data_IF_196362716511
#
_entry.id   IF_196362716511
#
_cell.length_a   1.000
_cell.length_b   1.000
_cell.length_c   1.000
_cell.angle_alpha   90.00
_cell.angle_beta   90.00
_cell.angle_gamma   90.00
#
_symmetry.space_group_name_H-M   'P 1'
#
loop_
_entity.id
_entity.type
_entity.pdbx_description
1 polymer ?
#
# COMPACT_ATOMS: atom_id res chain seq x y z
N UNK A 1 -27.53 -96.72 113.00
CA UNK A 1 -27.25 -95.47 111.93
C UNK A 1 -27.73 -96.32 110.44
N UNK A 2 -29.18 -96.10 110.19
CA UNK A 2 -30.01 -96.24 109.14
C UNK A 2 -29.58 -95.19 108.06
N UNK A 3 -28.66 -94.92 107.35
CA UNK A 3 -28.81 -93.94 106.17
C UNK A 3 -30.38 -94.85 105.31
N UNK A 4 -31.34 -94.06 105.32
CA UNK A 4 -32.24 -93.76 104.77
C UNK A 4 -32.15 -93.26 102.82
N UNK A 5 -31.85 -94.29 102.56
CA UNK A 5 -31.69 -94.56 100.76
C UNK A 5 -32.11 -93.67 100.19
N UNK A 6 -33.60 -93.90 100.96
CA UNK A 6 -34.87 -92.79 99.85
C UNK A 6 -34.53 -91.49 100.65
N UNK A 7 -33.93 -90.86 101.27
CA UNK A 7 -33.88 -89.59 101.65
C UNK A 7 -32.52 -89.10 101.12
N UNK A 8 -31.63 -90.09 100.99
CA UNK A 8 -30.67 -89.59 100.27
C UNK A 8 -31.30 -89.89 98.74
N UNK A 9 -31.27 -90.31 97.91
CA UNK A 9 -32.11 -90.26 96.48
C UNK A 9 -32.99 -88.87 96.37
N UNK A 10 -34.01 -88.84 97.37
CA UNK A 10 -34.65 -87.18 97.23
C UNK A 10 -33.86 -86.48 97.58
N UNK A 11 -33.06 -85.97 98.17
CA UNK A 11 -31.59 -85.15 98.62
C UNK A 11 -30.84 -85.06 96.66
N UNK A 12 -30.30 -86.08 96.36
CA UNK A 12 -29.63 -86.43 95.24
C UNK A 12 -30.76 -85.93 94.17
N UNK A 13 -32.09 -86.37 93.88
CA UNK A 13 -33.08 -85.44 92.86
C UNK A 13 -32.97 -84.16 93.37
N UNK A 14 -33.30 -83.55 94.75
CA UNK A 14 -33.22 -81.99 95.28
C UNK A 14 -32.17 -81.11 94.35
N UNK A 15 -31.21 -81.79 94.43
CA UNK A 15 -29.75 -81.41 94.25
C UNK A 15 -29.56 -81.45 92.74
N UNK A 16 -30.02 -82.30 91.73
CA UNK A 16 -30.73 -82.21 90.75
C UNK A 16 -31.39 -81.14 89.95
N UNK A 17 -32.23 -80.91 90.62
CA UNK A 17 -33.79 -79.99 90.26
C UNK A 17 -32.69 -78.99 90.27
N UNK A 18 -31.92 -78.21 91.63
CA UNK A 18 -31.66 -77.01 91.57
C UNK A 18 -29.98 -76.62 90.71
N UNK A 19 -29.36 -77.71 90.67
CA UNK A 19 -28.15 -77.54 89.28
C UNK A 19 -28.99 -77.17 87.81
N UNK A 20 -29.88 -78.15 87.76
CA UNK A 20 -30.83 -77.94 86.69
C UNK A 20 -31.38 -76.25 86.25
N UNK A 21 -31.87 -76.14 87.41
CA UNK A 21 -32.40 -74.82 87.62
C UNK A 21 -31.17 -73.55 87.72
N UNK A 22 -30.06 -73.97 88.08
CA UNK A 22 -28.65 -72.92 88.07
C UNK A 22 -28.67 -72.63 86.73
N UNK A 23 -28.38 -73.92 86.36
CA UNK A 23 -27.63 -73.99 84.81
C UNK A 23 -28.76 -73.35 83.82
N UNK A 24 -29.83 -73.32 83.84
CA UNK A 24 -30.78 -73.12 83.08
C UNK A 24 -31.18 -71.17 83.16
N UNK A 25 -30.96 -71.29 84.33
CA UNK A 25 -31.70 -69.63 84.91
C UNK A 25 -30.59 -68.55 85.00
N UNK A 26 -29.26 -68.66 85.80
CA UNK A 26 -28.10 -68.04 85.82
C UNK A 26 -26.82 -68.32 85.16
N UNK A 27 -26.19 -69.30 84.80
CA UNK A 27 -25.18 -69.98 83.99
C UNK A 27 -25.21 -69.38 82.49
N UNK A 28 -26.80 -69.60 81.73
CA UNK A 28 -26.80 -70.03 80.35
C UNK A 28 -27.11 -67.95 79.64
N UNK A 29 -27.79 -67.35 80.86
CA UNK A 29 -28.27 -65.66 80.54
C UNK A 29 -27.14 -64.92 80.86
N UNK A 30 -25.91 -65.72 81.97
CA UNK A 30 -24.45 -64.59 82.94
C UNK A 30 -23.68 -65.19 80.96
N UNK A 31 -23.32 -66.20 80.69
CA UNK A 31 -22.25 -66.56 79.75
C UNK A 31 -22.64 -65.42 78.37
N UNK A 32 -24.24 -65.73 78.08
CA UNK A 32 -25.00 -65.05 76.76
C UNK A 32 -24.63 -63.28 76.57
N UNK A 33 -24.82 -63.20 78.01
CA UNK A 33 -24.45 -61.87 78.32
C UNK A 33 -22.89 -61.13 78.04
N UNK A 34 -22.26 -61.89 78.81
CA UNK A 34 -20.46 -61.57 78.33
C UNK A 34 -19.80 -62.40 77.25
N UNK A 35 -20.62 -62.82 76.44
CA UNK A 35 -20.41 -63.33 75.09
C UNK A 35 -21.08 -61.84 73.92
N UNK A 36 -22.25 -61.40 74.08
CA UNK A 36 -22.35 -60.48 73.78
C UNK A 36 -22.03 -59.18 73.88
N UNK A 37 -21.39 -58.72 75.07
CA UNK A 37 -20.50 -57.90 74.98
C UNK A 37 -19.22 -58.21 74.51
N UNK A 38 -18.41 -59.19 74.46
CA UNK A 38 -17.38 -59.01 74.10
C UNK A 38 -17.43 -59.28 72.28
N UNK A 39 -18.18 -60.15 71.70
CA UNK A 39 -18.74 -59.71 70.95
C UNK A 39 -19.07 -58.39 70.43
N UNK A 40 -19.45 -57.42 71.06
CA UNK A 40 -19.77 -56.46 70.41
C UNK A 40 -18.34 -55.33 70.81
N UNK A 41 -17.82 -55.42 71.74
CA UNK A 41 -16.71 -54.67 71.76
C UNK A 41 -15.66 -55.32 70.44
N UNK A 42 -15.35 -56.50 70.15
CA UNK A 42 -14.81 -57.17 68.33
C UNK A 42 -15.36 -56.58 67.69
N UNK A 43 -16.60 -56.24 67.24
CA UNK A 43 -17.51 -56.21 66.31
C UNK A 43 -17.01 -54.05 66.28
N UNK A 44 -16.91 -53.76 67.48
CA UNK A 44 -16.80 -52.31 67.61
C UNK A 44 -15.36 -51.86 67.15
N UNK A 45 -14.30 -52.56 67.45
CA UNK A 45 -13.01 -52.74 66.97
C UNK A 45 -12.53 -52.82 66.05
N UNK A 46 -13.56 -53.66 65.40
CA UNK A 46 -12.98 -54.18 63.92
C UNK A 46 -14.09 -52.95 62.85
N UNK A 47 -14.82 -52.25 63.11
CA UNK A 47 -15.27 -51.49 62.40
C UNK A 47 -14.55 -50.03 62.60
N UNK A 48 -14.04 -49.49 64.10
CA UNK A 48 -12.68 -48.96 64.06
C UNK A 48 -11.94 -48.88 63.08
N UNK A 49 -11.27 -49.92 62.93
CA UNK A 49 -10.01 -50.72 62.43
C UNK A 49 -10.62 -50.42 60.76
N UNK A 50 -11.72 -51.04 60.48
CA UNK A 50 -12.40 -50.48 58.85
C UNK A 50 -12.18 -49.12 58.77
N UNK A 51 -12.78 -48.34 59.17
CA UNK A 51 -13.15 -46.66 59.37
C UNK A 51 -11.90 -45.83 59.03
N UNK A 52 -10.40 -46.47 59.96
CA UNK A 52 -9.06 -46.11 59.45
C UNK A 52 -8.87 -46.24 58.72
N UNK A 53 -8.93 -47.61 57.83
CA UNK A 53 -8.31 -48.05 57.09
C UNK A 53 -9.08 -47.49 55.71
N UNK A 54 -10.29 -47.48 55.72
CA UNK A 54 -10.71 -46.82 54.72
C UNK A 54 -10.69 -45.20 54.59
N UNK A 55 -10.72 -44.23 55.92
CA UNK A 55 -10.31 -43.17 55.68
C UNK A 55 -8.24 -43.08 55.21
N UNK A 56 -7.85 -43.96 55.90
CA UNK A 56 -6.08 -43.82 54.80
C UNK A 56 -6.49 -44.14 53.32
N UNK A 57 -6.86 -45.00 52.67
CA UNK A 57 -7.23 -45.21 51.60
C UNK A 57 -7.44 -44.08 50.38
N UNK A 58 -9.58 -43.43 51.56
CA UNK A 58 -9.34 -42.24 50.66
C UNK A 58 -8.75 -40.87 50.87
N UNK A 59 -7.99 -40.72 52.07
CA UNK A 59 -6.85 -39.70 51.85
C UNK A 59 -5.69 -39.80 51.16
N UNK A 60 -5.35 -41.05 50.49
CA UNK A 60 -3.83 -41.69 49.95
C UNK A 60 -4.51 -41.15 48.42
N UNK A 61 -5.97 -41.40 47.86
CA UNK A 61 -6.94 -41.24 46.79
C UNK A 61 -6.88 -39.96 46.36
N UNK A 62 -6.97 -38.99 47.49
CA UNK A 62 -7.26 -37.42 47.56
C UNK A 62 -5.91 -36.99 47.41
N UNK A 63 -4.50 -37.67 47.82
CA UNK A 63 -3.44 -36.77 47.41
C UNK A 63 -3.07 -37.12 46.08
N UNK A 64 -3.39 -38.44 45.89
CA UNK A 64 -3.08 -38.77 43.87
C UNK A 64 -3.78 -37.95 43.15
N UNK A 65 -4.87 -37.55 43.21
CA UNK A 65 -5.85 -36.63 42.41
C UNK A 65 -5.20 -35.24 42.65
N UNK A 66 -4.58 -34.90 44.32
CA UNK A 66 -4.31 -33.67 43.65
C UNK A 66 -3.15 -33.50 43.11
N UNK A 67 -2.00 -34.51 43.18
CA UNK A 67 -0.88 -34.24 41.97
C UNK A 67 -1.32 -34.22 40.86
N UNK A 68 -2.11 -34.97 40.35
CA UNK A 68 -2.72 -35.34 39.09
C UNK A 68 -3.38 -33.69 38.61
N UNK A 69 -4.06 -33.62 39.41
CA UNK A 69 -4.40 -31.58 39.31
C UNK A 69 -3.19 -30.86 38.93
N UNK A 70 -2.53 -30.60 40.10
CA UNK A 70 -1.25 -29.78 39.84
C UNK A 70 -0.35 -30.05 38.44
N UNK A 71 0.17 -31.00 38.13
CA UNK A 71 0.63 -31.83 37.60
C UNK A 71 -0.28 -31.69 35.85
N UNK A 72 -1.79 -31.49 35.81
CA UNK A 72 -2.56 -31.14 34.76
C UNK A 72 -2.24 -29.78 34.68
N UNK A 73 -2.56 -28.69 35.51
CA UNK A 73 -2.32 -27.80 35.73
C UNK A 73 -1.00 -27.05 35.00
N UNK A 74 0.21 -27.57 35.54
CA UNK A 74 1.05 -27.19 35.27
C UNK A 74 1.36 -27.06 33.41
N UNK A 75 1.33 -28.70 33.28
CA UNK A 75 1.19 -28.80 31.59
C UNK A 75 0.19 -27.76 30.75
N UNK A 76 -1.24 -27.35 31.45
CA UNK A 76 -1.53 -26.52 30.89
C UNK A 76 -1.73 -25.56 30.80
N UNK A 77 -0.13 -24.84 31.74
CA UNK A 77 0.32 -23.24 32.11
C UNK A 77 1.15 -23.52 30.63
N UNK A 78 2.08 -24.31 31.33
CA UNK A 78 3.01 -24.10 30.01
C UNK A 78 2.70 -24.07 28.63
N UNK A 79 1.64 -25.14 28.24
CA UNK A 79 0.89 -24.87 27.07
C UNK A 79 0.92 -23.67 26.36
N UNK A 80 -0.33 -22.82 27.69
CA UNK A 80 -0.58 -22.00 27.05
C UNK A 80 0.58 -20.69 27.33
N UNK A 81 1.72 -20.87 27.83
CA UNK A 81 2.98 -19.98 27.87
C UNK A 81 3.89 -19.84 26.42
N UNK A 82 3.77 -20.95 25.85
CA UNK A 82 4.34 -21.87 24.29
C UNK A 82 3.21 -20.95 23.41
N UNK A 83 2.44 -21.38 23.35
CA UNK A 83 1.03 -20.60 22.47
C UNK A 83 1.22 -19.18 22.52
N UNK A 84 1.14 -18.52 24.05
CA UNK A 84 1.32 -16.98 23.91
C UNK A 84 3.12 -16.49 23.38
N UNK A 85 4.04 -17.06 23.63
CA UNK A 85 4.94 -16.69 23.03
C UNK A 85 5.14 -17.04 21.39
N UNK A 86 4.00 -18.64 21.01
CA UNK A 86 4.62 -18.56 19.80
C UNK A 86 3.51 -17.13 18.71
N UNK A 87 2.31 -16.95 19.49
CA UNK A 87 1.50 -15.80 19.01
C UNK A 87 2.40 -14.22 18.85
N UNK A 88 2.88 -13.95 20.06
CA UNK A 88 3.89 -12.79 20.31
C UNK A 88 4.74 -12.91 19.39
N UNK A 89 5.59 -13.76 18.60
CA UNK A 89 6.60 -14.08 17.66
C UNK A 89 5.85 -13.79 16.32
N UNK A 90 4.25 -14.24 16.24
CA UNK A 90 4.12 -14.43 15.10
C UNK A 90 3.36 -12.77 14.38
N UNK A 91 2.52 -12.41 15.70
CA UNK A 91 2.38 -10.73 15.72
C UNK A 91 3.54 -9.91 15.43
N UNK A 92 4.85 -9.85 16.43
CA UNK A 92 5.65 -9.41 15.83
C UNK A 92 6.13 -9.45 14.63
N UNK A 93 6.35 -11.13 13.61
CA UNK A 93 6.62 -11.12 12.49
C UNK A 93 5.50 -10.14 11.46
N UNK A 94 4.04 -10.10 11.71
CA UNK A 94 3.31 -9.79 11.08
C UNK A 94 3.38 -8.29 10.74
N UNK A 95 3.76 -7.38 11.89
CA UNK A 95 4.08 -6.15 12.12
C UNK A 95 5.29 -5.69 11.64
N UNK A 96 6.37 -6.61 11.55
CA UNK A 96 7.88 -5.95 10.84
C UNK A 96 7.41 -6.45 9.28
N UNK A 97 6.68 -7.31 8.80
CA UNK A 97 6.45 -7.12 7.03
C UNK A 97 5.01 -6.16 6.85
N UNK A 98 4.49 -5.56 7.98
CA UNK A 98 3.53 -5.08 7.37
C UNK A 98 4.53 -3.15 7.39
N UNK A 99 5.59 -2.99 8.18
CA UNK A 99 6.34 -1.60 7.93
C UNK A 99 7.23 -2.36 6.96
N UNK A 100 8.03 -3.41 6.67
CA UNK A 100 8.19 -3.22 6.09
C UNK A 100 7.75 -3.06 4.15
N UNK A 101 6.53 -3.87 4.20
CA UNK A 101 5.79 -3.07 2.83
C UNK A 101 5.46 -2.22 2.64
N UNK A 102 4.99 -1.35 4.06
CA UNK A 102 4.50 0.60 4.01
C UNK A 102 6.15 0.93 3.15
N UNK A 103 7.27 0.99 4.12
CA UNK A 103 8.64 1.35 3.96
C UNK A 103 8.22 1.13 2.45
N UNK A 104 8.64 0.20 1.42
CA UNK A 104 8.55 -0.34 -0.22
C UNK A 104 7.90 0.58 -0.65
N UNK A 105 6.82 0.59 -0.05
CA UNK A 105 5.27 1.56 -1.32
C UNK A 105 5.58 3.06 -1.03
N UNK A 106 6.16 3.52 0.03
CA UNK A 106 6.65 4.87 0.78
C UNK A 106 7.97 5.67 -0.23
N UNK A 107 8.68 4.50 -0.51
CA UNK A 107 9.82 4.91 -1.41
C UNK A 107 9.53 4.70 -3.17
N UNK A 108 8.49 3.68 -3.46
CA UNK A 108 7.92 3.82 -4.77
C UNK A 108 7.51 5.11 -4.98
N UNK A 109 6.23 5.37 -4.19
CA UNK A 109 5.66 6.97 -4.57
C UNK A 109 6.26 7.56 -4.10
N UNK A 110 7.39 7.88 -3.49
CA UNK A 110 8.61 9.35 -3.29
C UNK A 110 9.45 9.01 -4.81
N UNK A 111 9.48 8.02 -5.26
CA UNK A 111 10.48 7.98 -6.49
C UNK A 111 9.55 8.41 -7.92
N UNK A 112 8.32 8.27 -7.54
CA UNK A 112 7.18 8.13 -8.69
C UNK A 112 7.18 9.85 -8.18
N UNK A 113 6.72 10.37 -7.54
CA UNK A 113 6.56 11.96 -6.64
C UNK A 113 7.92 12.64 -7.12
N UNK A 114 8.96 12.33 -7.21
CA UNK A 114 10.63 12.68 -7.26
C UNK A 114 10.52 12.88 -9.34
N UNK A 115 9.88 11.71 -9.68
CA UNK A 115 10.12 11.93 -11.11
C UNK A 115 8.92 13.43 -11.65
N UNK A 116 7.86 13.07 -11.43
CA UNK A 116 7.04 14.03 -11.69
C UNK A 116 7.36 15.21 -11.36
N UNK A 117 7.66 15.44 -10.26
CA UNK A 117 8.66 16.87 -9.92
C UNK A 117 9.35 17.84 -10.51
N UNK A 118 10.28 16.75 -10.95
CA UNK A 118 11.64 16.66 -11.91
C UNK A 118 11.08 17.15 -13.57
N UNK A 119 10.56 16.41 -13.96
CA UNK A 119 9.34 16.46 -15.38
C UNK A 119 8.43 18.02 -15.45
N UNK A 120 7.65 17.98 -13.75
CA UNK A 120 7.24 19.84 -14.07
C UNK A 120 8.01 20.89 -13.95
N UNK A 121 9.29 20.68 -13.27
CA UNK A 121 10.41 21.43 -13.08
C UNK A 121 11.04 22.34 -14.73
N UNK A 122 11.59 20.51 -15.07
CA UNK A 122 11.67 20.88 -16.24
C UNK A 122 10.99 21.57 -17.42
N UNK A 123 9.69 21.21 -17.64
CA UNK A 123 8.48 22.26 -18.50
C UNK A 123 8.92 23.26 -18.22
N UNK A 124 8.61 23.55 -16.85
CA UNK A 124 8.33 25.44 -16.59
C UNK A 124 9.59 25.63 -16.71
N UNK A 125 10.75 25.31 -16.24
CA UNK A 125 11.97 25.64 -16.86
C UNK A 125 12.22 26.05 -18.64
N UNK A 126 11.61 25.09 -19.24
CA UNK A 126 11.66 25.41 -20.77
C UNK A 126 10.72 26.55 -21.60
N UNK A 127 9.42 26.55 -20.38
CA UNK A 127 8.53 27.82 -20.88
C UNK A 127 9.25 29.19 -20.26
N UNK A 128 9.92 28.95 -19.62
CA UNK A 128 10.31 30.64 -19.18
C UNK A 128 11.52 30.89 -20.04
N UNK A 129 12.66 29.44 -20.41
CA UNK A 129 13.70 30.04 -21.21
C UNK A 129 12.93 30.62 -22.48
N UNK A 130 11.79 30.03 -23.15
CA UNK A 130 11.11 30.69 -24.39
C UNK A 130 10.63 31.69 -23.97
N UNK A 131 10.29 32.37 -22.77
CA UNK A 131 9.50 33.52 -22.58
C UNK A 131 10.67 34.64 -22.49
N UNK A 132 11.75 34.37 -21.88
CA UNK A 132 12.76 35.18 -21.94
C UNK A 132 13.42 35.52 -23.06
N UNK A 133 13.91 34.11 -24.03
CA UNK A 133 14.05 34.08 -25.34
C UNK A 133 13.40 35.29 -26.07
N UNK A 134 12.56 35.37 -26.46
CA UNK A 134 10.83 36.22 -26.90
C UNK A 134 11.24 37.41 -26.46
N UNK A 135 11.06 37.76 -25.27
CA UNK A 135 11.46 38.60 -24.32
C UNK A 135 12.80 39.44 -24.92
N UNK A 136 13.66 38.85 -24.66
CA UNK A 136 15.10 39.41 -25.07
C UNK A 136 15.28 39.55 -26.48
N UNK A 137 14.47 38.47 -27.94
CA UNK A 137 14.59 39.11 -29.08
C UNK A 137 13.67 40.09 -29.27
N UNK A 138 12.58 40.49 -28.77
CA UNK A 138 11.64 41.88 -28.92
C UNK A 138 12.25 43.04 -28.69
N UNK A 139 13.12 42.77 -27.49
CA UNK A 139 14.02 44.00 -26.69
C UNK A 139 15.29 44.35 -27.52
N UNK A 140 16.02 43.30 -28.10
CA UNK A 140 17.07 43.90 -28.88
C UNK A 140 16.77 43.88 -30.40
N UNK A 141 14.81 43.65 -31.18
CA UNK A 141 14.90 44.39 -32.60
C UNK A 141 14.81 45.20 -32.79
N UNK A 142 16.07 45.99 -33.01
CA UNK A 142 16.57 47.72 -33.48
C UNK A 142 16.24 47.41 -34.96
N UNK A 143 16.48 48.32 -35.37
CA UNK A 143 16.35 48.79 -36.78
C UNK A 143 17.36 47.66 -37.79
N UNK A 144 18.50 47.56 -37.39
CA UNK A 144 19.46 46.45 -38.09
C UNK A 144 18.81 45.29 -38.03
N UNK A 145 18.92 44.94 -36.85
CA UNK A 145 18.05 43.55 -37.07
C UNK A 145 17.09 43.13 -38.15
N UNK A 146 15.61 44.56 -38.25
CA UNK A 146 14.46 44.32 -38.75
C UNK A 146 15.29 44.36 -40.12
N UNK A 147 16.21 45.06 -40.55
CA UNK A 147 16.77 45.07 -42.27
C UNK A 147 17.29 43.70 -42.95
N UNK A 148 18.30 43.09 -41.85
CA UNK A 148 18.64 41.65 -42.03
C UNK A 148 17.46 41.13 -42.22
N UNK A 149 16.45 41.27 -41.12
CA UNK A 149 14.89 39.85 -41.40
C UNK A 149 14.49 40.05 -42.42
N UNK A 150 14.24 41.27 -42.91
CA UNK A 150 14.05 41.55 -44.43
C UNK A 150 14.91 40.57 -45.58
N UNK A 151 16.14 40.96 -45.15
CA UNK A 151 17.20 40.22 -46.33
C UNK A 151 16.87 38.73 -46.36
N UNK A 152 16.88 38.11 -45.21
CA UNK A 152 16.79 36.92 -44.65
C UNK A 152 15.21 36.53 -45.76
N UNK A 153 14.31 37.27 -45.63
CA UNK A 153 12.99 37.00 -45.88
C UNK A 153 13.03 36.85 -47.57
N UNK A 154 13.76 37.86 -48.16
CA UNK A 154 13.36 37.61 -49.44
C UNK A 154 14.72 36.65 -50.19
N UNK A 155 15.89 36.29 -49.21
CA UNK A 155 16.49 35.41 -50.08
C UNK A 155 15.66 33.84 -49.71
N UNK A 156 15.00 33.32 -49.00
CA UNK A 156 14.80 32.25 -48.97
C UNK A 156 13.22 32.16 -49.60
N UNK A 157 12.70 33.01 -49.82
CA UNK A 157 11.34 33.75 -50.79
C UNK A 157 11.61 33.61 -52.08
N UNK A 158 13.11 33.58 -52.70
CA UNK A 158 13.60 33.15 -53.64
C UNK A 158 14.01 31.45 -53.76
N UNK A 159 14.28 30.88 -52.94
CA UNK A 159 14.58 29.76 -52.72
C UNK A 159 13.30 28.87 -52.37
N UNK A 160 12.16 29.31 -52.17
CA UNK A 160 11.08 28.36 -52.19
C UNK A 160 10.89 27.05 -53.55
N UNK A 161 10.71 26.07 -52.94
CA UNK A 161 10.66 25.01 -53.86
C UNK A 161 9.35 25.45 -55.28
N UNK A 162 9.75 25.29 -56.16
CA UNK A 162 8.63 25.45 -57.63
C UNK A 162 7.40 24.87 -57.21
N UNK A 163 7.14 23.61 -56.61
CA UNK A 163 5.30 23.59 -56.38
C UNK A 163 4.76 24.64 -55.35
N UNK A 164 5.47 24.60 -54.50
CA UNK A 164 4.91 25.76 -53.48
C UNK A 164 4.69 26.87 -54.12
N UNK A 165 6.11 27.51 -54.78
CA UNK A 165 5.49 28.93 -55.44
C UNK A 165 4.39 28.70 -56.76
N UNK A 166 4.06 27.44 -57.12
CA UNK A 166 2.82 27.59 -58.23
C UNK A 166 1.28 27.47 -57.14
N UNK A 167 1.52 26.93 -56.24
CA UNK A 167 0.10 27.25 -55.08
C UNK A 167 0.22 28.50 -54.77
N UNK A 168 1.08 29.48 -54.45
CA UNK A 168 1.47 30.73 -54.30
C UNK A 168 0.55 31.50 -55.31
N UNK A 169 1.04 31.56 -56.44
CA UNK A 169 0.64 32.33 -57.81
C UNK A 169 -0.65 31.66 -58.17
N UNK A 170 -1.21 30.26 -57.99
CA UNK A 170 -2.81 30.49 -58.04
C UNK A 170 -3.67 30.89 -56.76
N UNK A 171 -3.14 31.17 -55.83
CA UNK A 171 -3.65 32.04 -54.42
C UNK A 171 -3.87 33.22 -54.91
N UNK A 172 -3.15 33.96 -55.43
CA UNK A 172 -2.59 35.29 -55.61
C UNK A 172 -3.36 35.73 -56.86
N UNK A 173 -3.11 34.90 -57.73
CA UNK A 173 -4.27 34.87 -58.76
C UNK A 173 -5.74 35.08 -58.24
N UNK A 174 -6.33 34.47 -57.57
CA UNK A 174 -7.76 33.85 -57.17
C UNK A 174 -7.99 35.65 -56.54
N UNK A 175 -6.79 35.84 -55.58
CA UNK A 175 -7.18 36.83 -54.92
C UNK A 175 -7.26 38.59 -55.54
N UNK A 176 -7.68 38.33 -57.33
CA UNK A 176 -7.01 39.58 -58.17
C UNK A 176 -6.00 40.33 -58.22
N UNK A 177 -4.95 39.58 -57.65
CA UNK A 177 -3.86 40.52 -57.54
C UNK A 177 -3.34 40.64 -56.65
N UNK A 178 -4.30 40.74 -55.37
CA UNK A 178 -3.84 41.64 -54.14
C UNK A 178 -2.81 40.39 -53.14
N UNK A 179 -1.77 41.11 -52.75
CA UNK A 179 -1.39 40.90 -51.73
C UNK A 179 -0.41 41.62 -50.98
N UNK A 180 -1.25 41.14 -49.15
CA UNK A 180 -0.93 41.71 -48.02
C UNK A 180 0.35 41.43 -47.30
N UNK A 181 1.47 42.28 -47.53
CA UNK A 181 2.70 42.03 -46.70
C UNK A 181 2.31 42.87 -44.83
N UNK A 182 2.08 42.01 -43.91
CA UNK A 182 1.94 42.35 -42.90
C UNK A 182 3.51 42.21 -42.16
N UNK A 183 4.24 43.38 -41.11
CA UNK A 183 5.52 43.38 -40.66
C UNK A 183 5.00 44.00 -39.31
N UNK A 184 6.27 43.39 -38.38
CA UNK A 184 5.82 43.87 -36.97
C UNK A 184 6.81 45.34 -36.62
N UNK A 185 7.31 46.07 -37.70
CA UNK A 185 7.86 47.19 -37.81
C UNK A 185 7.42 47.51 -38.80
N UNK A 186 7.44 49.23 -39.24
CA UNK A 186 7.92 50.08 -40.00
C UNK A 186 9.02 50.14 -41.04
N UNK A 187 8.34 49.26 -42.33
CA UNK A 187 9.58 48.95 -43.31
C UNK A 187 9.71 50.61 -44.21
N UNK A 188 10.64 50.55 -44.54
CA UNK A 188 11.52 52.07 -45.24
C UNK A 188 11.54 51.79 -46.48
N UNK A 189 11.22 52.63 -47.52
CA UNK A 189 10.68 53.17 -48.83
C UNK A 189 11.72 52.21 -49.69
N UNK A 190 12.97 52.44 -49.43
CA UNK A 190 13.54 51.54 -49.86
C UNK A 190 13.93 50.34 -49.86
N UNK A 191 13.60 49.99 -48.98
CA UNK A 191 13.52 48.03 -48.85
C UNK A 191 12.01 47.65 -49.06
N UNK A 192 10.95 48.25 -49.16
CA UNK A 192 9.90 48.21 -49.75
C UNK A 192 9.79 48.05 -50.94
N UNK A 193 10.47 49.28 -51.71
CA UNK A 193 10.87 48.77 -53.26
C UNK A 193 11.48 47.46 -53.51
N UNK A 194 12.33 46.97 -52.52
CA UNK A 194 13.58 45.93 -53.05
C UNK A 194 12.59 44.55 -52.82
N UNK A 195 11.64 44.32 -51.39
CA UNK A 195 10.62 43.47 -51.51
C UNK A 195 9.88 43.67 -52.43
N UNK A 196 8.99 44.40 -53.05
CA UNK A 196 8.18 44.62 -54.42
C UNK A 196 8.71 44.29 -55.29
N UNK A 197 10.29 44.24 -55.63
CA UNK A 197 10.61 43.68 -56.95
C UNK A 197 10.86 42.26 -56.79
N UNK A 198 11.37 41.72 -55.68
CA UNK A 198 11.58 40.26 -55.22
C UNK A 198 10.36 39.32 -55.66
N UNK A 199 9.24 40.06 -54.94
CA UNK A 199 8.34 39.28 -54.74
C UNK A 199 7.63 39.07 -56.66
N UNK A 200 7.91 39.98 -57.07
CA UNK A 200 7.64 40.21 -58.96
C UNK A 200 8.40 39.33 -59.26
N UNK A 201 9.65 39.11 -59.43
CA UNK A 201 10.48 38.20 -60.04
C UNK A 201 10.64 36.94 -59.46
N UNK A 202 9.79 36.30 -58.79
CA UNK A 202 9.32 35.08 -57.72
C UNK A 202 7.97 34.40 -58.42
N UNK A 203 7.36 34.94 -58.54
CA UNK A 203 5.83 35.16 -58.93
C UNK A 203 5.86 35.70 -59.78
N UNK A 204 4.83 34.45 -61.22
CA UNK A 204 4.19 35.68 -62.36
C UNK A 204 3.11 36.20 -62.15
N UNK A 205 3.08 36.94 -62.53
CA UNK A 205 1.21 37.72 -62.44
C UNK A 205 1.76 39.53 -62.24
N UNK A 206 0.25 39.81 -62.28
CA UNK A 206 0.18 41.46 -62.12
C UNK A 206 -0.22 41.41 -60.30
N UNK A 207 0.93 41.87 -59.54
CA UNK A 207 0.80 41.78 -58.25
C UNK A 207 0.25 43.26 -57.86
N UNK A 208 -0.44 43.53 -56.73
CA UNK A 208 -0.55 44.58 -55.75
C UNK A 208 -0.48 44.59 -54.65
N UNK A 209 1.14 45.18 -54.17
CA UNK A 209 1.51 44.81 -52.68
C UNK A 209 0.84 45.40 -51.96
N UNK A 210 0.12 45.13 -51.07
CA UNK A 210 0.38 46.28 -49.55
C UNK A 210 0.92 45.92 -48.40
N UNK A 211 1.58 47.05 -47.77
CA UNK A 211 2.24 46.81 -46.81
C UNK A 211 1.15 47.09 -45.16
N UNK A 212 1.08 46.32 -44.56
CA UNK A 212 0.49 46.67 -43.24
C UNK A 212 1.73 46.50 -41.92
N UNK A 213 1.32 47.70 -41.25
CA UNK A 213 2.22 47.50 -39.76
C UNK A 213 1.70 47.00 -38.76
N UNK A 214 1.45 45.62 -38.02
CA UNK A 214 1.08 44.87 -36.75
C UNK A 214 2.00 44.94 -35.83
N UNK A 215 1.17 45.79 -34.53
CA UNK A 215 3.02 45.88 -33.42
C UNK A 215 2.69 44.70 -32.61
N UNK A 216 1.57 43.93 -32.92
CA UNK A 216 1.86 42.49 -32.05
C UNK A 216 2.56 41.38 -33.03
N UNK A 217 3.14 40.97 -34.25
CA UNK A 217 3.80 40.28 -34.90
C UNK A 217 5.15 40.42 -34.03
N UNK A 218 6.00 38.96 -33.62
CA UNK A 218 7.17 38.89 -32.91
C UNK A 218 8.31 38.84 -34.35
N UNK A 219 8.88 40.07 -34.67
CA UNK A 219 10.19 39.93 -35.50
C UNK A 219 9.92 38.98 -36.65
N UNK A 220 8.78 39.36 -37.97
CA UNK A 220 8.63 38.64 -38.89
C UNK A 220 8.07 39.39 -40.06
N UNK A 221 7.60 38.67 -40.95
CA UNK A 221 7.48 39.63 -42.22
C UNK A 221 6.11 38.07 -42.58
N UNK A 222 4.65 38.64 -42.81
CA UNK A 222 3.73 37.65 -42.69
C UNK A 222 3.00 38.08 -44.62
N UNK A 223 2.80 36.74 -45.23
CA UNK A 223 2.46 37.51 -46.85
C UNK A 223 1.53 36.57 -46.90
N UNK A 224 -0.05 37.20 -47.09
CA UNK A 224 -0.87 36.84 -46.90
C UNK A 224 -1.95 36.80 -48.32
N UNK A 225 -2.72 36.16 -49.31
CA UNK A 225 -3.46 36.25 -49.80
C UNK A 225 -4.55 35.14 -50.52
N UNK A 226 -5.43 35.58 -50.23
CA UNK A 226 -7.26 34.26 -50.13
C UNK A 226 -7.15 33.51 -48.74
N UNK A 227 -6.68 33.69 -47.97
CA UNK A 227 -6.32 32.72 -46.86
C UNK A 227 -5.64 31.86 -47.07
N UNK A 228 -4.88 31.69 -47.83
CA UNK A 228 -3.46 31.50 -47.60
C UNK A 228 -2.39 31.96 -47.21
N UNK A 229 -1.48 31.79 -45.99
CA UNK A 229 -0.60 32.86 -45.20
C UNK A 229 0.64 32.27 -45.73
N UNK A 230 1.71 32.93 -46.57
CA UNK A 230 3.34 32.48 -45.96
C UNK A 230 3.97 33.73 -45.12
N UNK A 231 3.87 33.02 -43.63
CA UNK A 231 4.03 33.76 -42.74
C UNK A 231 5.65 32.66 -42.49
N UNK A 232 6.79 34.53 -42.59
CA UNK A 232 8.12 34.44 -42.07
C UNK A 232 8.44 34.73 -40.75
N UNK A 233 8.26 34.24 -39.79
CA UNK A 233 8.39 35.04 -38.31
C UNK A 233 9.79 34.13 -37.88
N UNK A 234 10.25 34.75 -37.02
CA UNK A 234 11.00 34.02 -35.70
C UNK A 234 10.28 33.40 -35.01
N UNK A 235 9.24 33.42 -34.62
CA UNK A 235 7.89 32.42 -33.97
C UNK A 235 8.54 31.20 -34.84
N UNK A 236 8.49 30.57 -35.65
CA UNK A 236 8.57 29.50 -36.42
C UNK A 236 9.57 28.80 -35.68
N UNK A 237 10.83 29.58 -35.61
CA UNK A 237 12.19 29.05 -35.06
C UNK A 237 12.34 28.74 -33.14
N UNK A 238 11.56 29.92 -32.95
CA UNK A 238 10.95 29.69 -31.09
C UNK A 238 10.21 28.57 -30.83
N UNK A 239 9.20 28.56 -31.93
CA UNK A 239 8.21 27.46 -31.53
C UNK A 239 8.80 26.03 -32.18
N UNK A 240 9.97 25.81 -33.30
CA UNK A 240 10.78 24.79 -33.17
C UNK A 240 11.93 24.54 -31.77
N UNK A 241 12.12 25.46 -30.69
CA UNK A 241 12.81 24.83 -29.93
C UNK A 241 12.18 24.85 -29.10
N UNK A 242 10.59 25.25 -28.91
CA UNK A 242 9.64 25.02 -27.54
C UNK A 242 9.53 23.10 -27.91
N UNK A 243 9.23 22.77 -29.46
CA UNK A 243 8.95 21.85 -29.93
C UNK A 243 10.10 20.47 -29.19
N UNK A 244 11.34 21.18 -30.13
CA UNK A 244 12.05 20.42 -29.96
C UNK A 244 12.63 20.27 -28.07
N UNK A 245 12.20 21.04 -27.85
CA UNK A 245 12.65 20.81 -26.56
C UNK A 245 11.21 20.08 -25.49
N UNK A 246 10.46 19.91 -25.93
CA UNK A 246 8.77 19.24 -25.62
C UNK A 246 9.25 18.23 -26.29
N UNK A 247 9.94 17.75 -27.13
CA UNK A 247 10.25 16.38 -27.33
C UNK A 247 11.24 15.92 -26.87
N UNK A 248 12.48 16.13 -26.94
CA UNK A 248 13.96 16.13 -25.86
C UNK A 248 12.53 15.62 -24.30
N UNK A 249 12.00 16.60 -24.33
CA UNK A 249 11.37 16.30 -22.46
C UNK A 249 10.84 15.40 -23.05
N UNK A 250 9.86 14.42 -23.58
CA UNK A 250 8.95 13.47 -23.99
C UNK A 250 9.85 11.96 -24.43
N UNK A 251 10.70 12.00 -24.87
CA UNK A 251 11.96 11.06 -25.29
C UNK A 251 12.72 10.89 -24.42
N UNK A 252 13.08 11.34 -23.50
CA UNK A 252 14.04 11.04 -22.11
C UNK A 252 12.99 10.42 -21.10
N UNK A 253 11.69 10.36 -21.53
CA UNK A 253 10.63 10.10 -20.23
C UNK A 253 9.88 8.76 -20.71
N UNK A 254 10.59 8.02 -21.74
CA UNK A 254 9.78 6.95 -22.30
C UNK A 254 11.32 5.61 -22.19
N UNK A 255 12.26 5.78 -22.17
CA UNK A 255 13.33 4.69 -22.20
C UNK A 255 13.24 4.14 -20.21
N UNK A 256 13.39 5.36 -19.37
CA UNK A 256 12.85 4.67 -17.87
C UNK A 256 11.80 4.08 -17.47
N UNK A 257 10.78 3.81 -18.47
CA UNK A 257 9.50 3.27 -18.18
C UNK A 257 9.98 1.65 -18.88
N UNK A 258 10.14 1.52 -19.69
CA UNK A 258 10.60 -0.14 -20.67
C UNK A 258 11.49 -1.00 -20.09
N UNK A 259 12.86 0.07 -19.44
CA UNK A 259 13.51 -1.18 -18.52
C UNK A 259 13.09 -1.66 -17.25
N UNK A 260 12.00 -0.68 -16.73
CA UNK A 260 11.51 -0.96 -15.56
C UNK A 260 10.30 -2.39 -15.58
N UNK A 261 9.83 -2.33 -16.72
CA UNK A 261 8.56 -3.44 -17.12
C UNK A 261 9.80 -4.57 -17.70
N UNK A 262 10.56 -4.87 -17.81
CA UNK A 262 11.60 -5.98 -18.54
C UNK A 262 12.21 -6.83 -17.21
N UNK A 263 12.43 -6.19 -15.97
CA UNK A 263 13.29 -6.82 -14.82
C UNK A 263 12.37 -7.33 -13.88
#
# INVERSE_FOLDING_TARGET
MHVDWFTVLAQVINFLIFVALLKRFLYGPILRNMDQREAGIAARLEKAAQKEKDAGAEAEAFRQKLRELEEQSAAMLASVREEAEALRKDLSNRARNEVNAAQARWYEAFQEQKNTLLLDLRRSAGKQVYAVAKQALRDLAGVKLNQQMIEAFMQQFRAIDPGERSLLAQAIGQSGGVVVLRSAFEIDPEMRAKVDSTIREVIAGDIELRFETVPGLIAGLEMTAHGRQVAWHLDNYLDRLKESFARVLDEEILPEKEEKEAS
#
